data_IF_919743562275
#
_entry.id   IF_919743562275
#
_cell.length_a   1.000
_cell.length_b   1.000
_cell.length_c   1.000
_cell.angle_alpha   90.00
_cell.angle_beta   90.00
_cell.angle_gamma   90.00
#
_symmetry.space_group_name_H-M   'P 1'
#
loop_
_entity.id
_entity.type
_entity.pdbx_description
1 polymer ?
#
# COMPACT_ATOMS: atom_id res chain seq x y z
N UNK A 1 -15.34 9.42 -31.25
CA UNK A 1 -14.02 9.23 -30.17
C UNK A 1 -13.10 8.38 -31.35
N UNK A 2 -12.15 8.99 -31.49
CA UNK A 2 -11.12 8.29 -31.95
C UNK A 2 -10.34 7.15 -31.54
N UNK A 3 -9.85 6.04 -31.77
CA UNK A 3 -10.09 4.23 -31.55
C UNK A 3 -8.74 4.82 -30.66
N UNK A 4 -8.19 5.50 -30.35
CA UNK A 4 -6.61 5.79 -29.92
C UNK A 4 -7.00 6.36 -28.13
N UNK A 5 -8.12 7.49 -28.41
CA UNK A 5 -8.56 7.57 -27.15
C UNK A 5 -9.52 6.79 -26.00
N UNK A 6 -9.70 5.19 -27.03
CA UNK A 6 -10.78 5.14 -26.16
C UNK A 6 -9.67 3.44 -26.01
N UNK A 7 -8.98 3.47 -26.53
CA UNK A 7 -7.44 2.14 -25.75
C UNK A 7 -6.79 2.58 -24.65
N UNK A 8 -6.40 4.12 -24.56
CA UNK A 8 -5.79 4.64 -23.11
C UNK A 8 -6.51 4.60 -22.45
N UNK A 9 -8.32 5.23 -22.27
CA UNK A 9 -8.99 5.74 -21.49
C UNK A 9 -8.93 3.93 -20.61
N UNK A 10 -8.82 2.81 -21.20
CA UNK A 10 -9.48 1.79 -21.11
C UNK A 10 -8.21 1.36 -20.03
N UNK A 11 -6.47 1.56 -20.62
CA UNK A 11 -5.48 1.57 -19.65
C UNK A 11 -5.09 1.73 -18.26
N UNK A 12 -6.29 3.66 -18.78
CA UNK A 12 -5.91 3.90 -17.41
C UNK A 12 -6.98 3.43 -16.33
N UNK A 13 -8.15 2.83 -16.47
CA UNK A 13 -9.01 1.99 -15.87
C UNK A 13 -8.68 0.49 -15.61
N UNK A 14 -7.67 -0.08 -15.98
CA UNK A 14 -7.04 -1.08 -16.06
C UNK A 14 -5.84 -0.82 -14.84
N UNK A 15 -5.15 0.22 -14.89
CA UNK A 15 -4.73 0.98 -13.90
C UNK A 15 -4.95 0.73 -12.38
N UNK A 16 -5.90 1.73 -12.66
CA UNK A 16 -6.78 1.63 -11.34
C UNK A 16 -7.22 0.68 -10.82
N UNK A 17 -7.65 -0.03 -11.53
CA UNK A 17 -8.70 -1.34 -10.75
C UNK A 17 -7.28 -2.37 -10.22
N UNK A 18 -6.20 -2.01 -11.02
CA UNK A 18 -4.81 -2.80 -10.35
C UNK A 18 -4.57 -2.27 -9.12
N UNK A 19 -4.02 -1.06 -9.14
CA UNK A 19 -3.89 -0.21 -8.06
C UNK A 19 -4.55 -0.68 -6.82
N UNK A 20 -6.33 -0.31 -6.92
CA UNK A 20 -7.12 -0.54 -5.75
C UNK A 20 -6.69 -2.18 -5.35
N UNK A 21 -6.54 -2.93 -6.27
CA UNK A 21 -6.67 -4.71 -5.50
C UNK A 21 -4.91 -4.61 -5.21
N UNK A 22 -4.06 -4.13 -5.03
CA UNK A 22 -2.99 -3.85 -4.70
C UNK A 22 -2.53 -3.21 -3.46
N UNK A 23 -3.59 -2.42 -3.40
CA UNK A 23 -3.91 -1.24 -2.09
C UNK A 23 -4.29 -1.85 -0.88
N UNK A 24 -5.51 -3.23 -1.15
CA UNK A 24 -5.92 -3.99 -0.18
C UNK A 24 -5.24 -5.05 0.31
N UNK A 25 -4.48 -5.34 -0.76
CA UNK A 25 -3.07 -6.29 -0.48
C UNK A 25 -1.88 -5.72 0.62
N UNK A 26 -1.69 -4.98 0.51
CA UNK A 26 -0.67 -3.96 1.34
C UNK A 26 -1.48 -3.96 2.31
N UNK A 27 -2.47 -3.09 2.72
CA UNK A 27 -3.15 -3.05 3.50
C UNK A 27 -2.83 -4.27 4.36
N UNK A 28 -3.77 -6.08 4.11
CA UNK A 28 -3.66 -6.57 4.62
C UNK A 28 -2.45 -7.54 5.28
N UNK A 29 -1.27 -7.18 4.02
CA UNK A 29 0.26 -7.58 4.53
C UNK A 29 0.67 -7.16 5.92
N UNK A 30 0.04 -5.32 5.62
CA UNK A 30 0.89 -4.79 6.96
C UNK A 30 0.02 -5.23 8.31
N UNK A 31 -1.11 -5.33 8.02
CA UNK A 31 -1.97 -5.78 9.63
C UNK A 31 -1.43 -7.28 9.75
N UNK A 32 -1.03 -8.34 8.75
CA UNK A 32 -0.76 -9.26 9.16
C UNK A 32 0.80 -9.42 9.86
N UNK A 33 2.00 -8.84 9.47
CA UNK A 33 3.07 -8.37 9.69
C UNK A 33 3.18 -7.99 10.84
N UNK A 34 2.16 -6.79 11.23
CA UNK A 34 1.93 -6.41 12.61
C UNK A 34 1.70 -6.98 13.96
N UNK A 35 0.89 -8.08 13.30
CA UNK A 35 0.43 -9.28 13.95
C UNK A 35 1.52 -9.99 14.89
N UNK A 36 2.39 -10.29 13.40
CA UNK A 36 3.37 -11.40 13.75
C UNK A 36 4.52 -11.13 14.60
N UNK A 37 4.94 -9.81 14.64
CA UNK A 37 5.55 -9.20 15.43
C UNK A 37 5.43 -8.85 17.08
N UNK A 38 4.01 -8.84 17.17
CA UNK A 38 3.48 -9.25 18.41
C UNK A 38 3.35 -10.09 18.96
N UNK A 39 3.55 -11.26 18.52
CA UNK A 39 3.27 -12.94 18.77
C UNK A 39 5.17 -13.76 18.58
N UNK A 40 5.89 -12.86 18.49
CA UNK A 40 7.39 -13.64 18.08
C UNK A 40 8.13 -13.24 19.79
N UNK A 41 8.60 -14.40 20.10
CA UNK A 41 9.40 -14.34 21.35
C UNK A 41 11.09 -13.70 21.09
N UNK A 42 11.37 -12.83 22.37
CA UNK A 42 12.75 -12.12 22.20
C UNK A 42 14.31 -12.90 20.89
N UNK A 43 14.06 -14.45 21.70
CA UNK A 43 15.09 -14.90 21.66
C UNK A 43 15.08 -15.69 20.10
N UNK A 44 13.94 -15.34 19.15
CA UNK A 44 14.10 -15.58 17.90
C UNK A 44 14.32 -14.06 17.05
N UNK A 45 14.63 -12.83 17.74
CA UNK A 45 14.03 -11.77 17.07
C UNK A 45 14.97 -11.48 15.95
N UNK A 46 16.42 -11.75 16.12
CA UNK A 46 17.18 -11.25 14.92
C UNK A 46 17.02 -11.79 13.44
N UNK A 47 16.97 -12.86 13.73
CA UNK A 47 16.43 -13.30 11.44
C UNK A 47 15.44 -12.58 11.67
N UNK A 48 14.13 -12.98 12.39
CA UNK A 48 12.84 -12.39 12.24
C UNK A 48 12.85 -10.99 12.06
N UNK A 49 13.18 -10.41 12.28
CA UNK A 49 13.81 -8.57 12.42
C UNK A 49 14.00 -8.49 10.89
N UNK A 50 15.05 -8.92 10.34
CA UNK A 50 15.38 -8.83 9.12
C UNK A 50 14.46 -8.80 8.19
N UNK A 51 13.89 -9.86 8.40
CA UNK A 51 12.14 -10.27 7.19
C UNK A 51 11.69 -9.45 7.49
N UNK A 52 11.39 -9.07 8.08
CA UNK A 52 10.45 -8.06 8.45
C UNK A 52 10.55 -6.57 8.28
N UNK A 53 11.76 -6.31 8.19
CA UNK A 53 12.13 -5.19 7.52
C UNK A 53 12.26 -5.10 6.24
N UNK A 54 12.20 -6.36 5.48
CA UNK A 54 12.48 -6.80 4.17
C UNK A 54 11.06 -6.44 3.54
N UNK A 55 10.20 -6.92 4.35
CA UNK A 55 9.12 -7.09 3.67
C UNK A 55 8.45 -5.89 4.35
N UNK A 56 8.38 -4.74 5.57
CA UNK A 56 8.33 -3.62 5.22
C UNK A 56 8.31 -2.71 4.20
N UNK A 57 9.82 -2.82 3.61
CA UNK A 57 10.66 -2.21 2.85
C UNK A 57 9.59 -2.17 1.21
N UNK A 58 9.51 -3.68 1.10
CA UNK A 58 8.54 -3.64 -0.05
C UNK A 58 7.14 -3.37 -0.09
N UNK A 59 6.01 -3.72 0.92
CA UNK A 59 4.94 -3.02 1.05
C UNK A 59 5.09 -1.79 1.59
N UNK A 60 6.00 -0.87 1.62
CA UNK A 60 5.79 1.00 1.95
C UNK A 60 6.05 0.79 0.08
N UNK A 61 7.41 0.12 -0.61
CA UNK A 61 7.62 0.55 -2.19
C UNK A 61 6.18 0.76 -2.72
N UNK A 62 5.26 -0.54 -2.24
CA UNK A 62 3.94 -0.61 -3.12
C UNK A 62 3.14 0.28 -2.83
N UNK A 63 2.85 0.72 -1.69
CA UNK A 63 1.97 1.68 -1.56
C UNK A 63 2.16 2.91 -2.15
N UNK A 64 3.53 3.34 -2.63
CA UNK A 64 3.84 4.66 -3.30
C UNK A 64 3.62 4.23 -4.50
N UNK A 65 3.53 2.94 -5.18
CA UNK A 65 3.56 2.96 -6.40
C UNK A 65 1.29 2.77 -6.35
N UNK A 66 1.14 2.32 -5.76
CA UNK A 66 -0.33 2.61 -5.51
C UNK A 66 -1.02 4.16 -5.27
N UNK A 67 0.09 4.77 -4.47
CA UNK A 67 -0.16 6.29 -4.54
C UNK A 67 -0.34 7.17 -6.11
N UNK A 68 0.86 7.03 -6.73
CA UNK A 68 1.09 7.00 -8.10
C UNK A 68 -0.08 6.66 -9.64
N UNK A 69 -0.60 5.58 -9.33
CA UNK A 69 -1.78 4.90 -10.24
C UNK A 69 -3.05 5.56 -9.39
N UNK A 70 -2.97 6.04 -8.18
CA UNK A 70 -4.39 6.70 -7.42
C UNK A 70 -4.26 8.19 -8.34
N UNK A 71 -3.18 8.88 -8.30
CA UNK A 71 -3.00 10.08 -8.59
C UNK A 71 -3.47 10.43 -10.06
N UNK A 72 -3.14 9.47 -10.70
CA UNK A 72 -2.87 9.07 -12.63
C UNK A 72 -4.55 8.89 -12.93
N UNK A 73 -5.11 8.06 -11.98
CA UNK A 73 -6.93 7.51 -11.86
C UNK A 73 -7.46 8.74 -11.51
N UNK A 74 -7.22 9.30 -10.24
CA UNK A 74 -8.20 10.69 -10.13
C UNK A 74 -8.04 11.80 -11.37
N UNK A 75 -7.57 11.95 -12.09
CA UNK A 75 -7.24 12.81 -13.04
C UNK A 75 -7.19 12.47 -14.52
N UNK A 76 -6.98 11.36 -15.19
CA UNK A 76 -6.91 10.51 -16.26
C UNK A 76 -7.90 8.99 -16.51
N UNK A 77 -8.33 8.96 -15.41
CA UNK A 77 -9.71 7.67 -15.53
C UNK A 77 -11.15 8.18 -15.11
N UNK A 78 -12.02 6.95 -15.80
CA UNK A 78 -13.27 7.19 -15.13
C UNK A 78 -13.85 6.81 -14.27
N UNK A 79 -12.73 5.66 -13.12
CA UNK A 79 -12.99 5.41 -11.95
C UNK A 79 -12.27 6.29 -10.86
N UNK A 80 -12.90 7.37 -10.73
CA UNK A 80 -12.15 8.25 -10.19
C UNK A 80 -12.39 7.83 -8.57
N UNK A 81 -13.76 7.02 -7.99
CA UNK A 81 -14.39 6.67 -6.85
C UNK A 81 -13.24 5.60 -6.44
N UNK A 82 -13.03 4.50 -7.48
CA UNK A 82 -12.01 3.29 -6.88
C UNK A 82 -10.56 4.50 -6.94
N UNK A 83 -9.88 5.25 -7.70
CA UNK A 83 -8.87 5.76 -7.48
C UNK A 83 -8.35 6.48 -6.13
N UNK A 84 -10.21 7.25 -5.40
CA UNK A 84 -9.68 7.84 -3.88
C UNK A 84 -9.71 6.80 -3.09
N UNK A 85 -10.49 5.93 -3.37
CA UNK A 85 -10.82 4.66 -2.30
C UNK A 85 -9.18 4.32 -2.54
N UNK A 86 -8.60 4.17 -3.08
CA UNK A 86 -6.80 3.32 -3.14
C UNK A 86 -6.01 4.12 -2.49
N UNK A 87 -6.58 6.08 -2.57
CA UNK A 87 -5.53 6.61 -2.54
C UNK A 87 -5.65 6.66 -0.71
N UNK A 88 -7.15 6.35 -0.44
CA UNK A 88 -7.28 6.57 1.33
C UNK A 88 -6.69 5.74 2.00
N UNK A 89 -6.85 3.93 1.44
CA UNK A 89 -5.94 3.00 1.72
C UNK A 89 -4.56 3.57 2.23
N UNK A 90 -3.68 3.50 1.04
CA UNK A 90 -2.49 4.40 1.35
C UNK A 90 -2.47 5.19 2.02
N UNK A 91 -2.86 6.56 2.60
CA UNK A 91 -3.04 7.15 3.63
C UNK A 91 -3.03 6.71 5.05
N UNK A 92 -3.94 5.46 4.90
CA UNK A 92 -4.58 4.66 6.16
C UNK A 92 -3.00 3.51 6.58
N UNK A 93 -2.39 3.23 5.63
CA UNK A 93 -1.31 2.21 5.60
C UNK A 93 0.18 3.04 6.03
N UNK A 94 0.00 4.29 5.41
CA UNK A 94 1.17 5.11 6.04
C UNK A 94 0.78 5.91 7.24
N UNK A 95 -0.67 6.03 8.02
CA UNK A 95 -0.37 6.57 9.66
C UNK A 95 -0.28 5.14 9.93
N UNK A 96 -0.95 4.02 9.86
CA UNK A 96 -0.46 2.80 10.43
C UNK A 96 1.23 2.46 10.91
N UNK A 97 2.08 3.14 10.07
CA UNK A 97 3.66 3.09 9.61
C UNK A 97 4.28 4.15 10.74
N UNK A 98 3.52 5.37 10.77
CA UNK A 98 3.67 6.58 11.63
C UNK A 98 3.59 5.99 13.37
N UNK A 99 2.03 5.20 13.64
CA UNK A 99 1.78 5.19 14.67
C UNK A 99 2.80 3.95 15.61
N UNK A 100 3.57 3.00 14.35
CA UNK A 100 4.24 2.00 15.13
C UNK A 100 5.96 2.66 14.78
N UNK A 101 6.12 3.56 14.41
CA UNK A 101 7.60 4.03 14.34
C UNK A 101 7.42 5.02 15.83
N UNK A 102 6.56 5.82 16.25
CA UNK A 102 6.30 6.74 17.23
C UNK A 102 6.27 5.78 18.57
N UNK A 103 5.48 4.74 18.42
CA UNK A 103 5.38 3.83 19.76
C UNK A 103 6.75 2.81 19.80
N UNK A 104 7.97 2.87 19.19
CA UNK A 104 8.63 2.19 19.05
C UNK A 104 9.72 3.24 19.86
N UNK A 105 9.94 4.68 19.48
CA UNK A 105 10.42 5.41 20.31
C UNK A 105 9.86 5.90 21.58
N UNK A 106 9.13 5.24 21.99
CA UNK A 106 8.33 5.55 23.48
C UNK A 106 8.95 4.04 24.22
N UNK A 107 9.45 3.16 23.38
CA UNK A 107 9.42 1.81 24.43
C UNK A 107 11.48 1.49 24.07
N UNK A 108 12.20 2.65 24.09
CA UNK A 108 13.41 2.57 23.74
C UNK A 108 13.83 3.89 24.61
#
# INVERSE_FOLDING_TARGET
MTESAVVKDNTFDSMVRFGLKMAWFNLLALVIILMVASFVPDEAAEWIDLVVSILCFINITMNILVFCFALVGLFKSRLKWSALLAMFIVLVSFALYLIVIIASFQTS
#
